data_IF_488453691064
#
_entry.id   IF_488453691064
#
_cell.length_a   1.000
_cell.length_b   1.000
_cell.length_c   1.000
_cell.angle_alpha   90.00
_cell.angle_beta   90.00
_cell.angle_gamma   90.00
#
_symmetry.space_group_name_H-M   'P 1'
#
loop_
_entity.id
_entity.type
_entity.pdbx_description
1 polymer ?
#
# COMPACT_ATOMS: atom_id res chain seq x y z
N UNK A 1 -28.62 -18.55 0.53
CA UNK A 1 -27.91 -17.70 1.29
C UNK A 1 -28.80 -16.62 2.24
N UNK A 2 -28.37 -16.44 3.36
CA UNK A 2 -29.00 -15.18 4.45
C UNK A 2 -28.19 -13.81 3.89
N UNK A 3 -29.20 -12.95 4.30
CA UNK A 3 -29.08 -11.47 4.31
C UNK A 3 -28.00 -10.88 4.66
N UNK A 4 -28.06 -11.26 5.45
CA UNK A 4 -26.01 -11.50 6.55
C UNK A 4 -24.96 -11.72 5.82
N UNK A 5 -25.18 -12.91 4.68
CA UNK A 5 -24.11 -13.35 4.03
C UNK A 5 -23.71 -12.25 2.50
N UNK A 6 -24.87 -11.86 2.45
CA UNK A 6 -24.73 -11.31 1.38
C UNK A 6 -24.13 -9.25 1.75
N UNK A 7 -24.89 -9.30 3.18
CA UNK A 7 -24.13 -8.19 3.36
C UNK A 7 -22.28 -8.34 3.49
N UNK A 8 -22.00 -9.36 4.12
CA UNK A 8 -20.24 -9.86 4.28
C UNK A 8 -19.52 -9.90 2.85
N UNK A 9 -19.93 -10.88 2.00
CA UNK A 9 -19.66 -10.41 0.11
C UNK A 9 -19.54 -9.36 -0.21
N UNK A 10 -20.63 -7.85 0.21
CA UNK A 10 -20.50 -6.82 0.06
C UNK A 10 -19.39 -5.90 0.79
N UNK A 11 -19.27 -6.36 2.30
CA UNK A 11 -17.86 -5.64 2.99
C UNK A 11 -16.40 -6.79 2.21
N UNK A 12 -16.56 -7.70 1.67
CA UNK A 12 -15.85 -8.15 0.73
C UNK A 12 -15.16 -7.30 0.09
N UNK A 13 -16.17 -7.25 -0.75
CA UNK A 13 -15.73 -6.36 -2.07
C UNK A 13 -15.43 -5.17 -1.92
N UNK A 14 -15.82 -4.14 -0.63
CA UNK A 14 -15.54 -3.09 -0.30
C UNK A 14 -13.67 -2.88 -0.30
N UNK A 15 -13.55 -4.11 0.78
CA UNK A 15 -12.02 -4.20 1.12
C UNK A 15 -11.07 -4.84 -0.50
N UNK A 16 -11.46 -5.85 -1.10
CA UNK A 16 -10.99 -5.69 -1.78
C UNK A 16 -10.79 -3.88 -3.08
N UNK A 17 -11.91 -3.60 -3.32
CA UNK A 17 -11.64 -2.02 -3.75
C UNK A 17 -11.32 -1.57 -3.29
N UNK A 18 -10.93 -1.16 -2.04
CA UNK A 18 -9.94 -0.57 -1.07
C UNK A 18 -8.46 -0.60 -1.18
N UNK A 19 -8.39 -2.23 -1.43
CA UNK A 19 -6.82 -2.55 -1.88
C UNK A 19 -6.29 -2.41 -3.16
N UNK A 20 -7.24 -2.46 -4.25
CA UNK A 20 -6.82 -2.27 -5.45
C UNK A 20 -6.77 -0.69 -5.65
N UNK A 21 -7.52 0.00 -5.21
CA UNK A 21 -7.03 1.68 -5.36
C UNK A 21 -5.86 1.90 -4.53
N UNK A 22 -5.56 1.30 -3.32
CA UNK A 22 -4.21 1.69 -2.72
C UNK A 22 -2.88 0.99 -3.67
N UNK A 23 -3.21 -0.06 -4.10
CA UNK A 23 -2.15 -0.74 -5.06
C UNK A 23 -1.94 0.00 -6.17
N UNK A 24 -3.14 0.64 -6.92
CA UNK A 24 -2.70 1.48 -8.29
C UNK A 24 -2.76 2.24 -8.13
N UNK A 25 -2.40 3.36 -6.82
CA UNK A 25 -2.25 4.98 -6.22
C UNK A 25 -0.35 4.04 -5.91
N UNK A 26 -0.15 3.13 -5.25
CA UNK A 26 1.31 2.88 -5.16
C UNK A 26 2.39 2.55 -6.19
N UNK A 27 1.66 1.76 -7.24
CA UNK A 27 2.43 1.52 -8.78
C UNK A 27 2.63 2.93 -9.08
N UNK A 28 1.51 3.99 -8.74
CA UNK A 28 1.52 5.30 -10.32
C UNK A 28 2.14 6.39 -9.08
N UNK A 29 2.36 6.65 -7.69
CA UNK A 29 3.57 7.42 -7.21
C UNK A 29 5.00 6.69 -6.74
N UNK A 30 5.16 5.54 -7.15
CA UNK A 30 6.96 4.68 -7.83
C UNK A 30 6.74 5.26 -8.36
N UNK A 31 6.21 5.10 -9.81
CA UNK A 31 6.47 5.81 -11.14
C UNK A 31 7.26 7.19 -11.09
N UNK A 32 5.91 8.17 -10.47
CA UNK A 32 6.16 9.27 -10.50
C UNK A 32 7.54 9.85 -9.70
N UNK A 33 7.62 9.10 -8.60
CA UNK A 33 8.94 9.54 -7.74
C UNK A 33 10.12 8.77 -8.35
N UNK A 34 10.70 7.86 -9.26
CA UNK A 34 11.38 7.53 -9.86
C UNK A 34 11.76 8.92 -10.59
N UNK A 35 10.59 9.24 -11.87
CA UNK A 35 10.67 10.41 -12.72
C UNK A 35 11.28 11.40 -12.12
N UNK A 36 10.41 11.97 -10.68
CA UNK A 36 11.21 12.92 -10.13
C UNK A 36 12.32 12.74 -9.92
N UNK A 37 13.11 11.63 -9.05
CA UNK A 37 14.36 11.67 -8.53
C UNK A 37 15.11 11.95 -9.74
N UNK A 38 14.98 10.69 -10.97
CA UNK A 38 15.93 11.21 -12.31
C UNK A 38 16.24 12.66 -13.23
N UNK A 39 14.71 13.62 -12.67
CA UNK A 39 14.81 14.97 -12.66
C UNK A 39 15.54 15.64 -12.24
N UNK A 40 15.35 15.40 -10.66
CA UNK A 40 16.16 16.70 -10.32
C UNK A 40 17.76 16.02 -10.07
N UNK A 41 18.11 15.21 -10.56
CA UNK A 41 19.54 14.53 -10.21
C UNK A 41 19.75 14.35 -8.54
N UNK A 42 18.54 13.58 -7.99
CA UNK A 42 18.99 12.86 -6.68
C UNK A 42 19.08 11.96 -6.43
N UNK A 43 18.88 11.13 -7.94
CA UNK A 43 19.53 9.34 -7.96
C UNK A 43 21.03 9.73 -8.11
N UNK A 44 21.64 10.75 -8.60
CA UNK A 44 23.25 10.52 -8.63
C UNK A 44 23.58 11.40 -6.78
N UNK A 45 22.83 11.75 -6.73
CA UNK A 45 23.80 12.64 -5.92
C UNK A 45 23.42 11.54 -4.33
N UNK A 46 22.61 11.00 -4.88
CA UNK A 46 22.36 9.57 -3.61
C UNK A 46 23.50 8.18 -3.87
N UNK A 47 23.79 8.18 -4.74
CA UNK A 47 24.70 7.36 -5.48
C UNK A 47 25.77 7.71 -4.76
N UNK A 48 26.15 9.57 -4.55
CA UNK A 48 27.90 10.29 -3.74
C UNK A 48 27.60 9.76 -2.68
N UNK A 49 26.33 10.07 -1.46
CA UNK A 49 26.09 10.12 -0.37
C UNK A 49 26.41 8.77 0.18
N UNK A 50 25.81 7.83 -0.52
CA UNK A 50 25.50 6.54 -0.18
C UNK A 50 26.76 5.73 0.78
N UNK A 51 27.65 5.33 0.02
CA UNK A 51 29.40 5.21 -0.02
C UNK A 51 29.70 6.20 1.43
N UNK A 52 29.55 7.45 1.68
CA UNK A 52 30.21 8.10 2.43
C UNK A 52 29.26 7.63 3.86
N UNK A 53 28.14 7.61 3.53
CA UNK A 53 27.01 7.66 4.82
C UNK A 53 27.39 6.16 5.45
N UNK A 54 27.46 5.45 4.71
CA UNK A 54 27.95 3.87 4.87
C UNK A 54 29.59 3.63 5.61
N UNK A 55 30.56 4.35 5.48
CA UNK A 55 31.54 4.66 5.94
C UNK A 55 31.65 5.23 7.40
N UNK A 56 30.70 6.10 7.32
CA UNK A 56 30.47 6.97 8.77
C UNK A 56 30.19 5.91 9.73
N UNK A 57 29.17 4.71 9.01
CA UNK A 57 28.41 3.95 10.38
C UNK A 57 29.25 2.82 10.67
N UNK A 58 30.20 2.39 9.18
CA UNK A 58 31.03 1.44 9.86
C UNK A 58 32.51 2.34 11.21
N UNK A 59 32.84 3.28 10.92
CA UNK A 59 33.78 3.90 11.58
C UNK A 59 33.12 4.10 13.25
N UNK A 60 31.68 4.71 13.07
CA UNK A 60 30.81 4.55 14.16
C UNK A 60 30.84 3.16 15.38
N UNK A 61 30.24 2.32 14.30
CA UNK A 61 29.91 0.81 14.85
C UNK A 61 31.29 0.04 15.42
N UNK A 62 32.50 0.78 14.93
CA UNK A 62 33.82 0.23 15.69
C UNK A 62 34.26 1.01 16.63
N UNK A 63 33.85 2.40 16.70
CA UNK A 63 34.32 2.94 18.00
C UNK A 63 33.44 2.74 19.47
N UNK A 64 32.41 2.26 18.85
CA UNK A 64 30.96 1.79 19.78
C UNK A 64 31.33 0.52 20.60
N UNK A 65 32.20 -0.41 19.64
CA UNK A 65 32.78 -1.60 20.31
C UNK A 65 34.34 -1.83 21.14
N UNK A 66 34.18 -0.64 21.46
CA UNK A 66 36.07 -0.04 22.43
C UNK A 66 35.13 0.35 23.87
N UNK A 67 35.63 -0.81 24.80
CA UNK A 67 35.29 -0.78 26.14
C UNK A 67 35.43 0.29 26.68
N UNK A 68 36.40 0.89 26.50
CA UNK A 68 36.82 2.32 27.26
C UNK A 68 36.06 3.54 27.05
N UNK A 69 35.32 3.03 26.43
CA UNK A 69 34.09 4.59 26.63
C UNK A 69 32.36 4.23 26.88
N UNK A 70 32.04 4.48 27.96
CA UNK A 70 30.64 3.63 28.09
C UNK A 70 29.56 4.10 27.84
N UNK A 71 30.14 5.76 27.83
CA UNK A 71 29.11 6.27 26.86
C UNK A 71 29.31 7.73 26.44
N UNK A 72 29.14 7.84 25.13
CA UNK A 72 28.82 9.30 24.78
C UNK A 72 27.77 10.11 24.25
N UNK A 73 27.36 10.69 24.98
CA UNK A 73 25.92 11.29 25.37
C UNK A 73 24.93 11.36 24.21
N UNK A 74 23.47 11.50 24.63
CA UNK A 74 22.21 11.53 23.72
C UNK A 74 22.41 11.81 22.22
N UNK A 75 23.55 12.91 21.69
CA UNK A 75 24.05 12.98 20.70
C UNK A 75 24.53 11.62 19.66
N UNK A 76 25.26 10.55 20.15
CA UNK A 76 25.52 9.58 19.97
C UNK A 76 23.98 8.26 19.39
N UNK A 77 23.67 8.43 20.59
CA UNK A 77 22.03 7.50 20.28
C UNK A 77 21.35 7.92 19.00
N UNK A 78 21.48 9.15 19.07
CA UNK A 78 20.43 10.00 17.44
C UNK A 78 21.29 9.49 16.82
N UNK A 79 22.52 9.95 16.77
CA UNK A 79 23.54 9.61 15.65
C UNK A 79 23.83 7.88 15.09
N UNK A 80 23.54 6.51 16.08
CA UNK A 80 23.32 6.02 15.54
C UNK A 80 21.81 5.55 15.00
N UNK A 81 20.84 5.86 15.59
CA UNK A 81 19.53 6.09 15.05
C UNK A 81 19.48 6.27 13.87
N UNK A 82 19.98 7.54 13.29
CA UNK A 82 20.10 8.19 12.03
C UNK A 82 20.77 7.61 11.03
N UNK A 83 22.02 6.96 11.46
CA UNK A 83 23.08 6.02 10.54
C UNK A 83 22.65 4.70 10.19
N UNK A 84 21.88 3.59 11.39
CA UNK A 84 21.82 2.56 11.32
C UNK A 84 20.64 2.52 9.90
N UNK A 85 19.93 3.37 9.77
CA UNK A 85 18.82 3.79 8.64
C UNK A 85 19.57 3.44 7.26
N UNK A 86 20.58 3.90 7.06
CA UNK A 86 21.71 4.32 5.93
C UNK A 86 22.34 2.99 5.61
N UNK A 87 22.50 2.39 6.82
CA UNK A 87 23.61 0.95 6.28
C UNK A 87 23.00 -0.15 6.45
N UNK A 88 21.47 -0.79 6.99
CA UNK A 88 20.66 -2.15 7.07
C UNK A 88 20.27 -2.01 5.99
N UNK A 89 20.22 -1.57 4.98
CA UNK A 89 20.07 -2.30 3.85
C UNK A 89 20.39 -2.45 2.52
N UNK A 90 21.08 -3.05 1.11
CA UNK A 90 21.75 -2.88 0.35
C UNK A 90 20.56 -1.97 -0.65
N UNK A 91 19.11 -1.70 -0.55
CA UNK A 91 18.29 -0.95 -0.57
C UNK A 91 18.10 0.06 -0.37
N UNK A 92 18.75 0.81 0.44
CA UNK A 92 18.60 1.85 1.37
C UNK A 92 18.37 3.56 0.47
N UNK A 93 18.92 3.28 -0.81
CA UNK A 93 18.77 4.26 -1.73
C UNK A 93 17.39 4.68 -1.81
N UNK A 94 16.45 4.13 -1.90
CA UNK A 94 14.98 4.01 -2.12
C UNK A 94 14.25 4.54 -0.46
N UNK A 95 14.34 3.57 0.58
CA UNK A 95 13.69 3.70 1.44
C UNK A 95 13.87 5.22 2.59
N UNK A 96 14.92 5.68 2.06
CA UNK A 96 15.26 6.58 3.16
C UNK A 96 15.20 8.10 2.81
N UNK A 97 14.88 7.77 1.16
CA UNK A 97 14.62 9.35 0.40
C UNK A 97 13.18 9.33 0.10
N UNK A 98 12.14 8.05 -0.11
CA UNK A 98 11.06 7.98 0.30
C UNK A 98 10.31 8.65 1.48
N UNK A 99 11.19 7.96 3.06
CA UNK A 99 10.77 8.18 4.17
C UNK A 99 11.27 9.82 4.72
N UNK A 100 12.45 10.45 4.43
CA UNK A 100 12.90 11.82 4.75
C UNK A 100 13.19 12.76 4.18
N UNK A 101 13.08 12.54 2.98
CA UNK A 101 12.53 13.84 1.82
C UNK A 101 11.19 14.02 1.79
N UNK A 102 11.00 15.01 2.44
CA UNK A 102 9.50 15.39 2.34
C UNK A 102 9.42 16.28 0.79
N UNK A 103 9.30 15.42 -0.17
CA UNK A 103 9.62 16.05 -1.51
C UNK A 103 8.04 16.38 -1.86
N UNK A 104 7.38 17.97 -1.60
CA UNK A 104 6.22 17.97 -1.69
C UNK A 104 5.93 18.67 -3.40
N UNK A 105 6.36 17.53 -4.03
CA UNK A 105 5.82 17.40 -5.87
C UNK A 105 4.28 17.51 -5.84
N UNK A 106 4.11 18.46 -6.41
CA UNK A 106 2.26 18.66 -6.65
C UNK A 106 2.05 17.85 -7.47
N UNK A 107 2.36 17.09 -8.36
CA UNK A 107 2.03 15.85 -9.03
C UNK A 107 1.90 14.33 -7.79
N UNK A 108 2.89 14.53 -7.22
CA UNK A 108 2.60 13.58 -5.96
C UNK A 108 1.89 13.51 -4.93
N UNK A 109 1.08 14.77 -4.56
CA UNK A 109 0.45 15.57 -4.12
C UNK A 109 -1.32 15.41 -4.81
N UNK A 110 -1.44 15.80 -6.37
CA UNK A 110 -2.07 15.40 -7.12
C UNK A 110 -2.47 13.86 -7.18
N UNK A 111 -1.91 12.84 -7.09
CA UNK A 111 -1.59 11.55 -6.92
C UNK A 111 -2.39 11.40 -5.46
N UNK A 112 -2.47 11.68 -4.59
CA UNK A 112 -2.60 11.20 -3.11
C UNK A 112 -4.38 12.09 -2.84
N UNK A 113 -4.05 12.98 -3.29
CA UNK A 113 -5.80 14.11 -3.15
C UNK A 113 -6.87 13.21 -4.31
N UNK A 114 -5.88 12.63 -5.71
CA UNK A 114 -6.88 11.91 -6.26
C UNK A 114 -7.19 10.56 -5.49
N UNK A 115 -6.39 9.79 -4.88
CA UNK A 115 -6.85 8.35 -4.40
C UNK A 115 -7.59 8.80 -3.28
N UNK A 116 -7.47 9.94 -2.34
CA UNK A 116 -8.42 10.02 -1.18
C UNK A 116 -9.74 10.08 -1.92
N UNK A 117 -9.94 10.99 -2.68
CA UNK A 117 -11.44 11.12 -3.44
C UNK A 117 -12.12 10.21 -3.83
N UNK A 118 -10.63 8.99 -4.42
CA UNK A 118 -11.77 8.21 -5.17
C UNK A 118 -12.09 6.98 -3.81
N UNK A 119 -10.79 7.06 -2.77
CA UNK A 119 -11.08 6.07 -1.82
C UNK A 119 -12.50 6.58 -1.09
N UNK A 120 -12.33 7.22 -0.87
CA UNK A 120 -13.92 8.37 -0.09
C UNK A 120 -15.29 8.03 -0.71
N UNK A 121 -15.20 8.35 -1.91
CA UNK A 121 -16.47 7.84 -2.52
C UNK A 121 -16.83 6.56 -2.76
N UNK A 122 -15.51 5.46 -3.02
CA UNK A 122 -16.08 4.30 -3.08
C UNK A 122 -16.37 3.44 -1.55
N UNK A 123 -15.90 3.87 -1.27
CA UNK A 123 -16.37 3.65 0.60
C UNK A 123 -17.68 3.75 0.74
N UNK A 124 -18.05 5.49 0.75
CA UNK A 124 -19.44 5.68 0.42
C UNK A 124 -20.62 5.03 -0.09
N UNK A 125 -19.86 5.04 -1.48
CA UNK A 125 -20.91 3.97 -2.28
C UNK A 125 -21.34 2.46 -2.02
N UNK A 126 -20.35 1.88 -1.42
CA UNK A 126 -20.37 0.52 -0.45
C UNK A 126 -21.26 0.73 0.34
N UNK A 127 -20.94 1.37 1.44
CA UNK A 127 -21.62 1.69 2.85
C UNK A 127 -23.13 2.10 2.13
N UNK A 128 -23.68 2.77 1.10
CA UNK A 128 -24.96 3.09 0.70
C UNK A 128 -25.70 1.86 0.20
N UNK A 129 -24.89 1.35 -0.52
CA UNK A 129 -24.98 -0.22 -1.05
C UNK A 129 -25.55 -1.19 0.58
N UNK A 130 -24.49 -1.41 1.32
CA UNK A 130 -25.03 -1.84 2.28
C UNK A 130 -26.49 -1.08 3.20
N UNK A 131 -26.69 -0.18 3.37
CA UNK A 131 -27.68 1.01 3.97
C UNK A 131 -29.09 0.43 3.42
N UNK A 132 -28.75 0.23 1.98
CA UNK A 132 -29.73 -0.01 1.09
C UNK A 132 -30.01 -1.59 0.91
N UNK A 133 -29.09 -2.87 1.14
CA UNK A 133 -29.84 -4.19 1.34
C UNK A 133 -30.33 -4.23 2.88
N UNK A 134 -29.86 -3.50 4.15
CA UNK A 134 -30.16 -3.66 5.03
C UNK A 134 -32.17 -3.13 5.36
N UNK A 135 -32.58 -2.21 4.66
CA UNK A 135 -33.48 -1.31 4.39
C UNK A 135 -34.63 -1.88 3.83
N UNK A 136 -33.96 -1.87 2.34
CA UNK A 136 -35.19 -2.91 0.84
C UNK A 136 -35.13 -4.01 1.37
N UNK A 137 -34.24 -4.92 0.92
CA UNK A 137 -34.19 -6.53 1.06
C UNK A 137 -34.72 -6.90 1.97
N UNK A 138 -36.39 -7.46 2.05
CA UNK A 138 -36.90 -8.46 3.53
C UNK A 138 -35.94 -9.73 3.74
N UNK A 139 -35.35 -10.27 2.95
CA UNK A 139 -35.02 -11.54 3.13
C UNK A 139 -33.46 -11.68 2.26
N UNK A 140 -32.43 -13.06 2.17
CA UNK A 140 -31.80 -13.31 1.21
C UNK A 140 -31.39 -13.35 -0.53
N UNK A 141 -32.65 -13.83 -0.71
CA UNK A 141 -33.11 -13.85 -1.92
C UNK A 141 -33.07 -12.63 -2.92
N UNK A 142 -34.14 -11.71 -1.95
CA UNK A 142 -34.31 -10.50 -2.15
C UNK A 142 -32.72 -9.36 -2.42
N UNK A 143 -31.98 -9.47 -1.35
CA UNK A 143 -30.75 -9.33 -1.25
C UNK A 143 -29.80 -9.24 -2.34
N UNK A 144 -29.71 -10.94 -2.58
CA UNK A 144 -28.88 -11.70 -3.91
C UNK A 144 -29.69 -11.11 -5.42
N UNK A 145 -30.70 -10.76 -5.38
CA UNK A 145 -31.23 -10.62 -6.43
C UNK A 145 -30.72 -9.20 -7.10
N UNK A 146 -30.93 -8.55 -5.83
CA UNK A 146 -30.52 -6.64 -5.49
C UNK A 146 -28.89 -6.41 -5.98
N UNK A 147 -28.02 -7.15 -5.53
CA UNK A 147 -26.90 -7.02 -5.72
C UNK A 147 -26.78 -7.85 -7.28
N UNK A 148 -26.92 -8.61 -7.89
CA UNK A 148 -26.82 -8.89 -9.28
C UNK A 148 -27.21 -8.03 -10.55
N UNK A 149 -28.46 -7.35 -9.75
CA UNK A 149 -28.91 -6.39 -10.63
C UNK A 149 -28.27 -5.62 -11.20
N UNK A 150 -26.97 -4.94 -9.71
CA UNK A 150 -26.05 -4.42 -9.74
C UNK A 150 -24.15 -4.41 -10.52
N UNK A 151 -24.82 -5.71 -11.08
CA UNK A 151 -23.32 -6.46 -11.52
C UNK A 151 -22.23 -7.00 -10.99
N UNK A 152 -23.25 -6.89 -9.34
CA UNK A 152 -21.97 -8.05 -8.84
C UNK A 152 -22.16 -10.02 -8.82
N UNK A 153 -21.05 -10.30 -9.34
CA UNK A 153 -21.17 -12.01 -8.97
C UNK A 153 -21.02 -12.47 -8.17
N UNK A 154 -22.40 -12.55 -7.46
CA UNK A 154 -22.24 -13.25 -5.91
C UNK A 154 -21.74 -14.95 -5.91
N UNK A 155 -21.71 -15.66 -6.55
CA UNK A 155 -21.64 -17.10 -7.30
C UNK A 155 -20.75 -17.49 -6.58
N UNK A 156 -19.50 -16.39 -6.46
CA UNK A 156 -17.98 -16.78 -6.44
C UNK A 156 -17.82 -16.95 -4.74
N UNK A 157 -18.88 -16.29 -4.15
CA UNK A 157 -19.00 -16.00 -2.52
C UNK A 157 -19.84 -17.59 -2.32
N UNK A 158 -20.23 -18.03 -2.53
CA UNK A 158 -21.13 -19.10 -2.38
C UNK A 158 -19.71 -20.45 -2.18
N UNK A 159 -18.59 -20.31 -3.20
CA UNK A 159 -17.71 -21.78 -3.42
C UNK A 159 -16.63 -21.34 -1.98
N UNK A 160 -16.68 -20.12 -1.39
CA UNK A 160 -15.90 -19.68 -0.47
C UNK A 160 -15.89 -20.71 0.83
N UNK A 161 -17.37 -20.82 1.32
CA UNK A 161 -17.87 -21.22 2.13
C UNK A 161 -17.65 -23.02 2.66
N UNK A 162 -17.55 -23.15 1.34
CA UNK A 162 -17.14 -24.93 1.20
C UNK A 162 -15.84 -25.06 1.28
N UNK A 163 -14.98 -25.55 2.40
CA UNK A 163 -13.73 -25.82 2.57
C UNK A 163 -13.34 -26.59 1.94
N UNK A 164 -12.51 -26.68 0.83
CA UNK A 164 -11.74 -27.38 -0.15
C UNK A 164 -10.77 -26.32 -0.30
N UNK A 165 -9.11 -27.52 0.23
CA UNK A 165 -8.08 -26.81 0.03
C UNK A 165 -6.88 -27.22 -1.77
N UNK A 166 -6.42 -26.55 -1.87
CA UNK A 166 -5.62 -26.35 -3.57
C UNK A 166 -6.48 -24.65 -4.44
N UNK A 167 -5.90 -24.18 -4.27
CA UNK A 167 -5.58 -22.72 -5.04
C UNK A 167 -5.03 -23.38 -6.07
N UNK A 168 -6.10 -23.35 -7.30
CA UNK A 168 -5.35 -23.34 -8.92
C UNK A 168 -5.15 -21.96 -9.28
N UNK A 169 -3.85 -21.97 -10.45
CA UNK A 169 -3.85 -20.87 -10.40
C UNK A 169 -4.06 -20.29 -11.56
N UNK A 170 -5.03 -19.12 -11.57
CA UNK A 170 -5.70 -18.25 -12.23
C UNK A 170 -5.03 -17.66 -13.90
N UNK A 171 -5.16 -18.14 -14.66
CA UNK A 171 -4.83 -17.36 -16.05
C UNK A 171 -5.11 -15.89 -16.69
N UNK A 172 -4.01 -14.85 -15.95
CA UNK A 172 -4.36 -13.78 -16.37
C UNK A 172 -4.41 -13.03 -17.71
N UNK A 173 -4.34 -13.99 -18.74
CA UNK A 173 -4.17 -13.69 -20.34
C UNK A 173 -5.98 -12.73 -20.58
N UNK A 174 -7.02 -13.19 -20.07
CA UNK A 174 -8.29 -12.36 -19.93
C UNK A 174 -8.47 -11.15 -19.33
N UNK A 175 -7.44 -10.41 -18.80
CA UNK A 175 -7.78 -9.59 -18.19
C UNK A 175 -7.19 -8.38 -19.15
N UNK A 176 -7.15 -8.83 -20.73
CA UNK A 176 -6.26 -7.81 -21.82
C UNK A 176 -7.53 -7.92 -22.85
N UNK A 177 -8.62 -7.21 -22.84
CA UNK A 177 -9.10 -6.44 -23.84
C UNK A 177 -9.41 -5.09 -23.16
N UNK A 178 -9.62 -4.28 -24.21
CA UNK A 178 -8.65 -3.38 -25.94
C UNK A 178 -8.07 -2.38 -25.49
N UNK A 179 -7.28 -2.06 -26.84
CA UNK A 179 -6.40 -1.05 -26.84
C UNK A 179 -7.99 0.19 -27.34
#
# INVERSE_FOLDING_TARGET
MKKTDVINFIKSEKANASYSIYEEYKVKKEVAEKNLFKRTGLDELIEEIQPLMNRVYKIYSKFKEQEEIKQISYCTDALENQLKYFSTKENAKEHIIYQYAVYKSPEIFKLEDKENKISIKTMHEYESLILNIKRVCKNGKEAEAYVRNLGFDIDQYNIKNECTALMKPIDISLLRLNK
#
